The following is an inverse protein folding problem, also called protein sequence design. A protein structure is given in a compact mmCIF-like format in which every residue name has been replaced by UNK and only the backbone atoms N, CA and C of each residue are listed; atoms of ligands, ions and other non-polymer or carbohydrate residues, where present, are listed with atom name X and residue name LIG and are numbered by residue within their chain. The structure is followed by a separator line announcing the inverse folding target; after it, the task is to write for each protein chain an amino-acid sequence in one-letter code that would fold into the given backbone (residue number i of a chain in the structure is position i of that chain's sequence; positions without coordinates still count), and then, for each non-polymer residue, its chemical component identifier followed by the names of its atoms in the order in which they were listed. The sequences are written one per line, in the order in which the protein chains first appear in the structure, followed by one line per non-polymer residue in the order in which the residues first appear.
data_IF_234906456089
#
_entry.id   IF_234906456089
#
_cell.length_a   1.000
_cell.length_b   1.000
_cell.length_c   1.000
_cell.angle_alpha   90.00
_cell.angle_beta   90.00
_cell.angle_gamma   90.00
#
_symmetry.space_group_name_H-M   'P 1'
#
loop_
_entity.id
_entity.type
_entity.pdbx_description
1 polymer ?
#
# COMPACT_ATOMS: atom_id res chain seq x y z
N UNK A 1 1.10 -0.61 -22.60
CA UNK A 1 0.46 0.58 -21.97
C UNK A 1 0.59 1.69 -22.27
N UNK A 2 -0.61 2.82 -21.89
CA UNK A 2 -0.52 3.63 -22.90
C UNK A 2 0.33 4.45 -22.51
N UNK A 3 1.28 5.21 -22.84
CA UNK A 3 1.96 6.26 -22.52
C UNK A 3 2.02 7.43 -21.48
N UNK A 4 2.09 8.02 -20.67
CA UNK A 4 1.91 9.21 -20.10
C UNK A 4 1.91 10.47 -21.10
N UNK A 5 0.93 10.92 -21.35
CA UNK A 5 1.05 11.96 -21.82
C UNK A 5 1.71 13.67 -21.71
N UNK A 6 2.57 14.18 -22.19
CA UNK A 6 2.73 15.32 -21.67
C UNK A 6 2.05 16.29 -20.92
N UNK A 7 2.24 16.78 -20.27
CA UNK A 7 1.52 18.05 -19.03
C UNK A 7 0.76 18.95 -19.90
N UNK A 8 -0.46 19.67 -20.14
CA UNK A 8 -0.80 20.52 -20.72
C UNK A 8 -0.24 21.77 -20.55
N UNK A 9 -0.37 22.36 -21.55
CA UNK A 9 0.43 23.65 -21.48
C UNK A 9 -1.22 24.85 -21.32
N UNK A 10 -0.85 25.92 -20.91
CA UNK A 10 -2.21 27.13 -20.15
C UNK A 10 -2.76 27.10 -21.58
N UNK A 11 -2.15 26.99 -23.06
CA UNK A 11 -3.34 27.31 -24.20
C UNK A 11 -3.48 26.16 -24.82
N UNK A 12 -3.34 24.77 -24.00
CA UNK A 12 -3.88 23.73 -24.74
C UNK A 12 -5.13 23.52 -24.82
N UNK A 13 -6.09 22.58 -26.06
CA UNK A 13 -6.83 22.71 -26.71
C UNK A 13 -7.54 21.88 -25.73
N UNK A 14 -9.39 21.89 -25.64
CA UNK A 14 -9.86 21.29 -24.11
C UNK A 14 -9.37 19.38 -24.20
N UNK A 15 -9.83 19.11 -25.72
CA UNK A 15 -9.22 17.87 -25.76
C UNK A 15 -7.92 16.98 -25.52
N UNK A 16 -7.16 17.89 -25.87
CA UNK A 16 -5.81 17.42 -24.47
C UNK A 16 -5.71 17.20 -23.18
N UNK A 17 -6.42 18.57 -22.49
CA UNK A 17 -6.40 18.42 -21.42
C UNK A 17 -7.65 17.32 -20.74
N UNK A 18 -8.60 17.11 -21.65
CA UNK A 18 -9.57 15.83 -21.21
C UNK A 18 -9.03 14.75 -21.42
N UNK A 19 -8.39 14.28 -22.48
CA UNK A 19 -7.13 13.39 -22.52
C UNK A 19 -6.20 13.04 -21.07
N UNK A 20 -5.40 13.94 -20.93
CA UNK A 20 -4.70 13.96 -19.83
C UNK A 20 -5.06 13.68 -18.28
N UNK A 21 -6.39 14.18 -18.38
CA UNK A 21 -7.44 13.88 -17.03
C UNK A 21 -7.79 12.40 -17.10
N UNK A 22 -8.21 12.05 -18.24
CA UNK A 22 -8.79 10.42 -18.51
C UNK A 22 -7.26 9.67 -17.85
N UNK A 23 -6.25 9.84 -18.61
CA UNK A 23 -5.08 9.10 -18.21
C UNK A 23 -4.78 8.84 -16.64
N UNK A 24 -4.98 10.32 -16.42
CA UNK A 24 -4.15 10.55 -14.91
C UNK A 24 -5.29 9.81 -14.00
N UNK A 25 -6.51 9.74 -14.20
CA UNK A 25 -7.48 9.01 -13.72
C UNK A 25 -7.21 7.27 -13.76
N UNK A 26 -7.44 6.64 -15.24
CA UNK A 26 -6.46 5.31 -14.91
C UNK A 26 -5.36 5.05 -14.10
N UNK A 27 -4.62 5.76 -14.59
CA UNK A 27 -2.55 5.17 -13.85
C UNK A 27 -3.29 5.85 -12.18
N UNK A 28 -3.92 6.55 -12.00
CA UNK A 28 -3.97 6.61 -10.63
C UNK A 28 -4.92 4.81 -9.96
N UNK A 29 -5.97 4.75 -10.51
CA UNK A 29 -6.57 3.53 -10.29
C UNK A 29 -5.87 2.49 -10.88
N UNK A 30 -4.58 1.96 -11.67
CA UNK A 30 -4.43 1.59 -11.86
C UNK A 30 -2.86 0.96 -10.45
N UNK A 31 -2.21 2.56 -9.82
CA UNK A 31 -1.39 2.06 -9.00
C UNK A 31 -1.85 2.19 -7.27
N UNK A 32 -3.17 2.33 -7.07
CA UNK A 32 -4.07 1.36 -6.22
C UNK A 32 -4.01 0.09 -6.74
N UNK A 33 -4.33 0.03 -7.08
CA UNK A 33 -4.79 -1.76 -8.01
C UNK A 33 -3.25 -2.54 -7.80
N UNK A 34 -2.42 -1.97 -8.04
CA UNK A 34 -0.86 -2.51 -7.48
C UNK A 34 -0.70 -2.21 -6.15
N UNK A 35 -0.54 -1.08 -5.70
CA UNK A 35 -0.39 -1.09 -4.15
C UNK A 35 -1.35 -2.41 -3.39
N UNK A 36 -2.74 -2.24 -3.51
CA UNK A 36 -3.12 -3.07 -2.76
C UNK A 36 -3.20 -4.56 -3.16
N UNK A 37 -2.61 -5.00 -4.26
CA UNK A 37 -2.24 -6.30 -4.75
C UNK A 37 -0.94 -6.40 -3.58
N UNK A 38 0.27 -5.87 -3.88
CA UNK A 38 1.46 -5.63 -2.73
C UNK A 38 1.55 -6.06 -1.79
N UNK A 39 0.17 -5.03 -1.10
CA UNK A 39 -0.21 -5.35 0.58
C UNK A 39 -0.80 -6.25 0.96
N UNK A 40 -1.38 -7.06 -0.48
CA UNK A 40 -2.17 -8.53 0.06
C UNK A 40 -1.54 -9.25 0.11
N UNK A 41 -0.31 -9.28 -0.94
CA UNK A 41 0.89 -10.33 -1.02
C UNK A 41 1.30 -10.40 0.41
N UNK A 42 2.23 -9.18 0.72
CA UNK A 42 2.94 -8.73 2.10
C UNK A 42 2.18 -9.37 2.51
N UNK A 43 0.75 -8.67 3.02
CA UNK A 43 -0.03 -9.81 4.46
C UNK A 43 -0.39 -11.14 4.54
N UNK A 44 -0.49 -11.78 3.68
CA UNK A 44 0.09 -13.37 3.56
C UNK A 44 1.04 -13.50 3.59
N UNK A 45 2.16 -13.01 3.00
CA UNK A 45 3.38 -13.66 3.51
C UNK A 45 3.57 -13.39 5.06
N UNK A 46 3.61 -12.39 5.68
CA UNK A 46 3.52 -11.65 6.78
C UNK A 46 2.54 -12.55 7.93
N UNK A 47 1.14 -13.24 7.19
CA UNK A 47 0.46 -13.17 8.62
C UNK A 47 0.82 -14.25 9.73
N UNK A 48 1.62 -15.45 9.52
CA UNK A 48 2.24 -15.84 10.62
C UNK A 48 3.16 -15.64 11.46
N UNK A 49 4.06 -14.43 10.81
CA UNK A 49 4.50 -13.32 11.77
C UNK A 49 3.90 -12.65 12.32
N UNK A 50 2.76 -12.20 12.35
CA UNK A 50 1.97 -11.28 13.21
C UNK A 50 1.49 -12.37 14.45
N UNK A 51 1.42 -13.61 13.99
CA UNK A 51 0.47 -14.54 14.77
C UNK A 51 1.45 -14.71 16.03
N UNK A 52 2.50 -15.05 15.39
CA UNK A 52 3.68 -15.13 16.23
C UNK A 52 4.16 -14.29 17.48
N UNK A 53 3.93 -13.15 16.55
CA UNK A 53 4.66 -11.86 17.46
C UNK A 53 3.44 -11.64 18.34
N UNK A 54 2.22 -11.80 18.70
CA UNK A 54 1.30 -11.93 19.24
C UNK A 54 1.55 -13.16 20.14
N UNK A 55 1.63 -14.30 19.97
CA UNK A 55 1.55 -15.33 21.10
C UNK A 55 3.00 -14.93 22.06
N UNK A 56 4.30 -14.37 21.37
CA UNK A 56 5.18 -13.96 21.83
C UNK A 56 5.27 -12.85 23.18
N UNK A 57 3.98 -11.69 23.06
CA UNK A 57 3.95 -10.67 23.44
C UNK A 57 2.86 -11.21 24.42
N UNK A 58 2.16 -12.06 24.79
CA UNK A 58 1.07 -12.54 25.27
C UNK A 58 1.93 -13.59 26.51
N UNK A 59 2.65 -14.40 26.14
CA UNK A 59 3.99 -15.10 26.76
C UNK A 59 5.09 -14.04 26.95
N UNK A 60 5.42 -13.25 26.93
CA UNK A 60 6.02 -12.14 27.60
C UNK A 60 5.27 -11.32 29.29
N UNK A 61 3.95 -11.14 28.54
CA UNK A 61 3.20 -10.62 29.43
C UNK A 61 2.74 -11.83 30.69
N UNK A 62 2.85 -13.03 30.60
CA UNK A 62 2.28 -13.74 31.39
C UNK A 62 3.81 -14.31 32.38
N UNK A 63 4.39 -14.49 31.74
CA UNK A 63 6.01 -14.69 32.19
C UNK A 63 7.03 -13.68 32.54
N UNK A 64 7.07 -12.77 31.95
CA UNK A 64 8.11 -12.00 32.01
C UNK A 64 7.94 -11.13 33.42
N UNK A 65 6.97 -10.40 33.96
CA UNK A 65 6.70 -10.31 35.31
C UNK A 65 7.45 -10.85 35.91
N UNK A 66 7.62 -11.99 36.35
CA UNK A 66 7.93 -13.23 37.58
C UNK A 66 9.41 -13.13 37.48
N UNK A 67 10.14 -12.68 36.95
CA UNK A 67 11.56 -12.55 36.93
C UNK A 67 12.35 -11.05 37.58
N UNK A 68 11.32 -10.32 37.86
CA UNK A 68 11.74 -9.10 38.91
C UNK A 68 11.90 -8.98 40.28
N UNK A 69 11.04 -10.23 40.81
CA UNK A 69 11.09 -10.65 42.50
C UNK A 69 11.62 -11.70 42.76
N UNK A 70 13.61 -11.57 42.66
CA UNK A 70 14.19 -11.80 43.39
C UNK A 70 15.50 -10.92 43.65
#
# INVERSE_FOLDING_TARGET
MEECPPFPSQNASQSVRDAYVRWTKANDKARVSILASMSYILSKKHEIMVTAYQIMDSLREMFGQQSIQI
#
